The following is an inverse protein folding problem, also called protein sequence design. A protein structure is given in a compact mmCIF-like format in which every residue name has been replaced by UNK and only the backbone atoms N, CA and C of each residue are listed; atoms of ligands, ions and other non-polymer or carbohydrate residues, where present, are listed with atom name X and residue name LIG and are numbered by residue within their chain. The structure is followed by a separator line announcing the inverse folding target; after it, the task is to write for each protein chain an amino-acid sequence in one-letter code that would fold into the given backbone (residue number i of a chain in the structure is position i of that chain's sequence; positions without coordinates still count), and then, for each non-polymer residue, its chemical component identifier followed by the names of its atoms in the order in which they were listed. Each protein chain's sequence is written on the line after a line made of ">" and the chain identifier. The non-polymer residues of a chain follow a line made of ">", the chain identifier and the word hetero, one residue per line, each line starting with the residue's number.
data_IF_311116139403
#
_entry.id   IF_311116139403
#
_cell.length_a   1.000
_cell.length_b   1.000
_cell.length_c   1.000
_cell.angle_alpha   90.00
_cell.angle_beta   90.00
_cell.angle_gamma   90.00
#
_symmetry.space_group_name_H-M   'P 1'
#
loop_
_entity.id
_entity.type
_entity.pdbx_description
1 polymer ?
2 non-polymer ?
3 non-polymer ?
4 water ?
#
# COMPACT_ATOMS: atom_id res chain seq x y z
N UNK A 1 -0.98 -4.51 21.64
CA UNK A 1 0.24 -3.77 21.26
C UNK A 1 1.03 -4.58 20.21
N UNK A 2 0.53 -5.73 19.75
CA UNK A 2 1.18 -6.50 18.66
C UNK A 2 1.05 -5.71 17.35
N UNK A 3 2.14 -5.65 16.59
CA UNK A 3 2.14 -4.96 15.28
C UNK A 3 1.29 -5.78 14.32
N UNK A 4 0.26 -5.12 13.81
CA UNK A 4 -0.67 -5.66 12.80
C UNK A 4 -0.72 -4.69 11.59
N UNK A 5 -0.20 -5.13 10.48
CA UNK A 5 -0.06 -4.35 9.23
C UNK A 5 -1.21 -4.74 8.30
N UNK A 6 -1.95 -3.75 7.82
CA UNK A 6 -2.85 -3.92 6.66
C UNK A 6 -2.15 -3.40 5.42
N UNK A 7 -1.98 -4.25 4.42
CA UNK A 7 -1.40 -3.85 3.11
C UNK A 7 -2.58 -3.69 2.14
N UNK A 8 -2.75 -2.50 1.59
CA UNK A 8 -3.86 -2.18 0.68
C UNK A 8 -3.28 -1.84 -0.67
N UNK A 9 -3.75 -2.54 -1.69
CA UNK A 9 -3.37 -2.36 -3.10
C UNK A 9 -4.57 -1.83 -3.85
N UNK A 10 -4.37 -0.78 -4.61
CA UNK A 10 -5.45 -0.14 -5.36
C UNK A 10 -5.64 -0.81 -6.71
N UNK A 11 -6.44 -0.15 -7.57
CA UNK A 11 -6.88 -0.73 -8.81
C UNK A 11 -5.72 -1.07 -9.73
N UNK A 12 -5.87 -2.17 -10.46
CA UNK A 12 -4.97 -2.57 -11.57
C UNK A 12 -3.72 -3.25 -11.01
N UNK A 13 -3.48 -3.23 -9.70
CA UNK A 13 -2.26 -3.88 -9.15
C UNK A 13 -2.38 -5.41 -9.30
N UNK A 14 -3.60 -5.94 -9.46
CA UNK A 14 -3.82 -7.39 -9.71
C UNK A 14 -3.19 -7.76 -11.05
N UNK A 15 -3.00 -6.81 -11.95
CA UNK A 15 -2.47 -7.12 -13.28
C UNK A 15 -0.94 -7.28 -13.24
N UNK A 16 -0.28 -7.06 -12.12
CA UNK A 16 1.21 -7.12 -12.14
C UNK A 16 1.62 -8.49 -12.70
N UNK A 17 2.49 -8.49 -13.72
CA UNK A 17 3.14 -9.70 -14.25
C UNK A 17 2.36 -10.32 -15.40
N UNK A 18 1.14 -9.86 -15.66
CA UNK A 18 0.26 -10.47 -16.70
C UNK A 18 0.82 -10.24 -18.09
N UNK A 19 0.89 -8.99 -18.55
CA UNK A 19 1.15 -8.66 -19.98
C UNK A 19 2.63 -8.33 -20.18
N UNK A 20 3.27 -9.01 -21.15
CA UNK A 20 4.69 -8.84 -21.56
C UNK A 20 5.58 -8.93 -20.32
N UNK A 21 5.63 -10.12 -19.65
CA UNK A 21 6.48 -10.30 -18.46
C UNK A 21 7.94 -9.88 -18.70
N UNK A 22 8.44 -10.01 -19.94
CA UNK A 22 9.79 -9.57 -20.38
C UNK A 22 9.94 -8.06 -20.17
N UNK A 23 9.20 -7.24 -20.93
CA UNK A 23 9.32 -5.75 -20.95
C UNK A 23 8.91 -5.15 -19.60
N UNK A 24 7.69 -5.44 -19.12
CA UNK A 24 7.01 -4.70 -18.02
C UNK A 24 7.43 -5.23 -16.64
N UNK A 25 7.68 -6.54 -16.52
CA UNK A 25 8.07 -7.19 -15.25
C UNK A 25 7.26 -8.45 -15.01
N UNK A 26 7.82 -9.44 -14.29
CA UNK A 26 7.24 -10.80 -14.12
C UNK A 26 6.67 -10.97 -12.70
N UNK A 27 7.06 -10.13 -11.72
CA UNK A 27 6.57 -10.20 -10.31
C UNK A 27 5.05 -10.00 -10.28
N UNK A 28 4.36 -10.78 -9.49
CA UNK A 28 2.89 -10.80 -9.43
C UNK A 28 2.49 -10.27 -8.06
N UNK A 29 1.28 -9.77 -7.96
CA UNK A 29 0.80 -9.28 -6.67
C UNK A 29 0.84 -10.46 -5.68
N UNK A 30 0.51 -11.67 -6.13
CA UNK A 30 0.48 -12.86 -5.23
C UNK A 30 1.88 -13.07 -4.66
N UNK A 31 2.91 -12.97 -5.51
CA UNK A 31 4.32 -13.09 -5.07
C UNK A 31 4.64 -12.00 -4.05
N UNK A 32 4.28 -10.75 -4.34
CA UNK A 32 4.52 -9.63 -3.38
C UNK A 32 3.85 -9.98 -2.05
N UNK A 33 2.57 -10.35 -2.11
CA UNK A 33 1.80 -10.58 -0.86
C UNK A 33 2.41 -11.72 -0.04
N UNK A 34 2.85 -12.80 -0.68
CA UNK A 34 3.49 -13.95 0.01
C UNK A 34 4.77 -13.47 0.71
N UNK A 35 5.55 -12.66 0.00
CA UNK A 35 6.81 -12.13 0.55
C UNK A 35 6.52 -11.21 1.74
N UNK A 36 5.50 -10.36 1.66
CA UNK A 36 5.24 -9.46 2.81
C UNK A 36 4.77 -10.29 3.99
N UNK A 37 3.97 -11.32 3.73
CA UNK A 37 3.45 -12.18 4.83
C UNK A 37 4.63 -12.82 5.58
N UNK A 38 5.54 -13.46 4.88
CA UNK A 38 6.78 -14.07 5.43
C UNK A 38 7.57 -13.06 6.26
N UNK A 39 7.83 -11.88 5.69
CA UNK A 39 8.64 -10.83 6.36
C UNK A 39 7.94 -10.38 7.62
N UNK A 40 6.61 -10.29 7.60
CA UNK A 40 5.85 -9.91 8.80
C UNK A 40 5.83 -11.07 9.80
N UNK A 41 5.56 -12.30 9.35
CA UNK A 41 5.60 -13.52 10.22
C UNK A 41 6.98 -13.64 10.87
N UNK A 42 8.05 -13.46 10.10
CA UNK A 42 9.44 -13.43 10.60
C UNK A 42 9.60 -12.54 11.81
N UNK A 43 8.87 -11.43 11.88
CA UNK A 43 9.07 -10.40 12.91
C UNK A 43 8.07 -10.61 14.04
N UNK A 44 7.21 -11.61 13.93
CA UNK A 44 6.17 -11.86 14.95
C UNK A 44 4.97 -10.96 14.78
N UNK A 45 4.76 -10.42 13.57
CA UNK A 45 3.67 -9.45 13.32
C UNK A 45 2.49 -10.18 12.67
N UNK A 46 1.28 -9.65 12.84
CA UNK A 46 0.13 -9.94 11.94
C UNK A 46 0.27 -9.09 10.67
N UNK A 47 -0.11 -9.64 9.55
CA UNK A 47 -0.25 -8.87 8.31
C UNK A 47 -1.42 -9.46 7.52
N UNK A 48 -2.33 -8.62 7.05
CA UNK A 48 -3.24 -8.99 5.96
C UNK A 48 -3.21 -7.98 4.83
N UNK A 49 -3.42 -8.50 3.63
CA UNK A 49 -3.35 -7.84 2.31
C UNK A 49 -4.75 -7.82 1.72
N UNK A 50 -5.09 -6.77 1.01
CA UNK A 50 -6.32 -6.68 0.21
C UNK A 50 -6.01 -5.84 -1.02
N UNK A 51 -6.31 -6.34 -2.18
CA UNK A 51 -6.32 -5.54 -3.42
C UNK A 51 -7.77 -5.35 -3.83
N UNK A 52 -8.12 -4.23 -4.42
CA UNK A 52 -9.47 -4.04 -4.99
C UNK A 52 -9.42 -3.01 -6.10
N UNK A 53 -10.21 -3.20 -7.14
CA UNK A 53 -10.46 -2.14 -8.13
C UNK A 53 -11.52 -1.19 -7.59
N UNK A 54 -12.15 -1.51 -6.45
CA UNK A 54 -13.31 -0.77 -5.91
C UNK A 54 -12.88 0.12 -4.76
N UNK A 55 -13.11 1.41 -4.89
CA UNK A 55 -12.81 2.42 -3.85
C UNK A 55 -13.49 2.03 -2.54
N UNK A 56 -14.77 1.69 -2.59
CA UNK A 56 -15.55 1.36 -1.37
C UNK A 56 -14.97 0.15 -0.64
N UNK A 57 -14.40 -0.82 -1.34
CA UNK A 57 -13.80 -2.00 -0.67
C UNK A 57 -12.58 -1.56 0.14
N UNK A 58 -11.76 -0.66 -0.40
CA UNK A 58 -10.55 -0.17 0.29
C UNK A 58 -10.99 0.69 1.47
N UNK A 59 -11.99 1.54 1.25
CA UNK A 59 -12.51 2.42 2.34
C UNK A 59 -13.06 1.53 3.48
N UNK A 60 -13.87 0.52 3.15
CA UNK A 60 -14.42 -0.42 4.18
C UNK A 60 -13.25 -1.01 4.97
N UNK A 61 -12.20 -1.48 4.29
CA UNK A 61 -11.04 -2.13 4.95
C UNK A 61 -10.38 -1.17 5.93
N UNK A 62 -10.28 0.10 5.55
CA UNK A 62 -9.69 1.10 6.47
C UNK A 62 -10.61 1.33 7.67
N UNK A 63 -11.90 1.49 7.42
CA UNK A 63 -12.92 1.73 8.46
C UNK A 63 -12.91 0.59 9.49
N UNK A 64 -12.67 -0.63 9.04
CA UNK A 64 -12.74 -1.87 9.86
C UNK A 64 -11.40 -2.07 10.54
N UNK A 65 -10.32 -1.44 10.06
CA UNK A 65 -8.95 -1.74 10.52
C UNK A 65 -8.85 -1.58 12.04
N UNK A 66 -9.32 -0.46 12.65
CA UNK A 66 -9.08 -0.24 14.08
C UNK A 66 -9.60 -1.38 14.98
N UNK A 67 -10.84 -1.83 14.75
CA UNK A 67 -11.44 -2.91 15.56
C UNK A 67 -10.80 -4.24 15.22
N UNK A 68 -10.14 -4.37 14.08
CA UNK A 68 -9.42 -5.59 13.74
C UNK A 68 -8.06 -5.57 14.44
N UNK A 69 -7.70 -4.51 15.15
CA UNK A 69 -6.35 -4.46 15.76
C UNK A 69 -5.22 -3.98 14.84
N UNK A 70 -5.53 -3.38 13.70
CA UNK A 70 -4.46 -2.91 12.77
C UNK A 70 -3.71 -1.75 13.46
N UNK A 71 -2.38 -1.75 13.44
CA UNK A 71 -1.52 -0.71 14.03
C UNK A 71 -0.92 0.20 12.93
N UNK A 72 -0.62 -0.36 11.77
CA UNK A 72 0.07 0.30 10.63
C UNK A 72 -0.64 -0.10 9.35
N UNK A 73 -0.70 0.83 8.39
CA UNK A 73 -1.16 0.53 7.01
C UNK A 73 -0.05 0.80 6.02
N UNK A 74 0.08 -0.09 5.05
CA UNK A 74 0.94 0.13 3.87
C UNK A 74 -0.01 0.23 2.68
N UNK A 75 -0.01 1.37 2.02
CA UNK A 75 -1.02 1.67 0.99
C UNK A 75 -0.36 2.05 -0.30
N UNK A 76 -0.75 1.34 -1.35
CA UNK A 76 -0.48 1.70 -2.75
C UNK A 76 -1.83 2.01 -3.37
N UNK A 77 -2.26 3.29 -3.40
CA UNK A 77 -3.57 3.66 -3.91
C UNK A 77 -3.62 3.54 -5.43
N UNK A 78 -2.48 3.41 -6.11
CA UNK A 78 -2.43 3.32 -7.58
C UNK A 78 -3.30 4.46 -8.13
N UNK A 79 -4.16 4.21 -9.11
CA UNK A 79 -4.91 5.30 -9.75
C UNK A 79 -5.61 6.17 -8.70
N UNK A 80 -6.03 5.60 -7.58
CA UNK A 80 -6.86 6.33 -6.60
C UNK A 80 -5.98 7.41 -5.93
N UNK A 81 -4.68 7.29 -6.09
CA UNK A 81 -3.73 8.30 -5.53
C UNK A 81 -4.21 9.70 -5.90
N UNK A 82 -4.67 9.87 -7.14
CA UNK A 82 -4.99 11.16 -7.76
C UNK A 82 -6.47 11.46 -7.63
N UNK A 83 -7.32 10.57 -7.12
CA UNK A 83 -8.79 10.75 -7.25
C UNK A 83 -9.50 10.53 -5.91
N UNK A 84 -9.04 9.67 -5.00
CA UNK A 84 -9.93 9.18 -3.93
C UNK A 84 -9.82 10.01 -2.66
N UNK A 85 -10.62 11.07 -2.59
CA UNK A 85 -10.82 11.83 -1.34
C UNK A 85 -11.49 10.90 -0.31
N UNK A 86 -12.38 10.00 -0.71
CA UNK A 86 -13.06 9.05 0.23
C UNK A 86 -12.04 8.22 1.02
N UNK A 87 -11.03 7.70 0.34
CA UNK A 87 -10.02 6.85 1.02
C UNK A 87 -9.13 7.72 1.91
N UNK A 88 -8.76 8.91 1.44
CA UNK A 88 -7.98 9.88 2.24
C UNK A 88 -8.74 10.11 3.54
N UNK A 89 -10.01 10.46 3.44
CA UNK A 89 -10.86 10.82 4.60
C UNK A 89 -11.07 9.61 5.53
N UNK A 90 -11.09 8.39 4.99
CA UNK A 90 -11.21 7.17 5.85
C UNK A 90 -9.91 7.02 6.63
N UNK A 91 -8.76 7.20 5.98
CA UNK A 91 -7.45 7.17 6.68
C UNK A 91 -7.37 8.25 7.76
N UNK A 92 -7.77 9.48 7.45
CA UNK A 92 -7.75 10.57 8.44
C UNK A 92 -8.68 10.18 9.58
N UNK A 93 -9.87 9.65 9.30
CA UNK A 93 -10.87 9.37 10.35
C UNK A 93 -10.36 8.31 11.33
N UNK A 94 -9.66 7.25 10.89
CA UNK A 94 -9.28 6.13 11.80
C UNK A 94 -7.89 6.42 12.37
N UNK A 95 -7.11 7.32 11.76
CA UNK A 95 -5.88 7.87 12.38
C UNK A 95 -4.90 6.74 12.61
N UNK A 96 -4.88 5.74 11.75
CA UNK A 96 -3.80 4.73 11.77
C UNK A 96 -2.69 5.24 10.86
N UNK A 97 -1.42 5.21 11.29
CA UNK A 97 -0.34 5.72 10.47
C UNK A 97 -0.22 4.83 9.24
N UNK A 98 0.01 5.46 8.08
CA UNK A 98 0.18 4.68 6.83
C UNK A 98 1.43 5.16 6.11
N UNK A 99 2.06 4.24 5.42
CA UNK A 99 3.15 4.55 4.48
C UNK A 99 2.56 4.43 3.08
N UNK A 100 2.75 5.44 2.25
CA UNK A 100 2.29 5.49 0.83
C UNK A 100 3.41 4.88 0.00
N UNK A 101 3.08 3.87 -0.80
CA UNK A 101 4.04 3.17 -1.68
C UNK A 101 3.54 3.32 -3.11
N UNK A 102 4.44 3.68 -4.01
CA UNK A 102 4.24 3.64 -5.48
C UNK A 102 5.36 2.81 -6.10
N UNK A 103 5.01 1.92 -7.02
CA UNK A 103 5.99 1.07 -7.73
C UNK A 103 6.84 1.99 -8.60
N UNK A 104 6.19 2.91 -9.26
CA UNK A 104 6.83 3.70 -10.32
C UNK A 104 7.17 5.07 -9.75
N UNK A 105 7.84 5.83 -10.57
CA UNK A 105 8.15 7.23 -10.29
C UNK A 105 6.97 8.05 -10.79
N UNK A 106 6.10 8.51 -9.90
CA UNK A 106 4.88 9.29 -10.27
C UNK A 106 5.28 10.68 -10.77
N UNK A 107 6.52 11.13 -10.54
CA UNK A 107 6.98 12.49 -10.91
C UNK A 107 7.48 12.46 -12.34
N UNK A 108 7.69 11.28 -12.89
CA UNK A 108 8.27 11.14 -14.23
C UNK A 108 7.18 10.68 -15.22
N UNK A 109 5.92 10.99 -14.99
CA UNK A 109 4.83 10.46 -15.87
C UNK A 109 3.97 11.65 -16.32
N UNK A 110 2.68 11.46 -16.57
CA UNK A 110 1.76 12.58 -16.89
C UNK A 110 1.81 13.57 -15.74
N UNK A 111 1.75 14.88 -16.01
CA UNK A 111 1.64 15.89 -14.96
C UNK A 111 0.58 15.61 -13.88
N UNK A 112 -0.60 15.08 -14.23
CA UNK A 112 -1.67 14.90 -13.21
C UNK A 112 -1.21 13.92 -12.15
N UNK A 113 -0.24 13.06 -12.46
CA UNK A 113 0.16 12.04 -11.48
C UNK A 113 0.96 12.64 -10.32
N UNK A 114 1.36 13.90 -10.40
CA UNK A 114 2.30 14.46 -9.40
C UNK A 114 1.47 14.78 -8.16
N UNK A 115 0.15 14.92 -8.29
CA UNK A 115 -0.76 15.23 -7.15
C UNK A 115 -1.21 13.94 -6.47
N UNK A 116 -1.04 13.87 -5.15
CA UNK A 116 -1.49 12.74 -4.28
C UNK A 116 -2.47 13.29 -3.26
N UNK A 117 -3.63 12.66 -3.09
CA UNK A 117 -4.56 12.97 -1.97
C UNK A 117 -4.07 12.33 -0.68
N UNK A 118 -2.90 11.69 -0.70
CA UNK A 118 -2.37 10.95 0.48
C UNK A 118 -1.08 11.54 1.07
N UNK A 119 -0.24 12.16 0.26
CA UNK A 119 1.17 12.46 0.66
C UNK A 119 1.20 13.42 1.86
N UNK A 120 0.25 14.34 1.98
CA UNK A 120 0.26 15.32 3.09
C UNK A 120 -0.18 14.67 4.40
N UNK A 121 -0.84 13.49 4.42
CA UNK A 121 -1.23 12.85 5.71
C UNK A 121 -0.50 11.51 5.91
N UNK A 122 0.32 11.10 4.97
CA UNK A 122 1.14 9.89 5.09
C UNK A 122 2.19 10.07 6.19
N UNK A 123 2.58 8.97 6.81
CA UNK A 123 3.65 8.86 7.81
C UNK A 123 4.95 8.45 7.12
N UNK A 124 4.92 8.33 5.80
CA UNK A 124 6.11 8.06 5.01
C UNK A 124 5.72 7.81 3.58
N UNK A 125 6.66 7.98 2.67
CA UNK A 125 6.44 7.83 1.23
C UNK A 125 7.64 7.13 0.65
N UNK A 126 7.40 6.08 -0.11
CA UNK A 126 8.43 5.30 -0.84
C UNK A 126 7.95 5.13 -2.28
N UNK A 127 8.67 5.66 -3.26
CA UNK A 127 8.29 5.53 -4.68
C UNK A 127 9.52 5.14 -5.47
N UNK A 128 9.22 4.52 -6.61
CA UNK A 128 10.09 4.31 -7.77
C UNK A 128 10.96 3.10 -7.55
N UNK A 129 10.76 2.34 -6.49
CA UNK A 129 11.63 1.18 -6.21
C UNK A 129 10.93 -0.14 -6.59
N UNK A 130 9.89 -0.10 -7.41
CA UNK A 130 9.18 -1.33 -7.80
C UNK A 130 8.58 -2.00 -6.58
N UNK A 131 8.35 -3.30 -6.69
CA UNK A 131 7.75 -4.12 -5.61
C UNK A 131 8.57 -4.06 -4.33
N UNK A 132 9.87 -3.77 -4.39
CA UNK A 132 10.73 -3.66 -3.18
C UNK A 132 10.20 -2.56 -2.25
N UNK A 133 9.46 -1.58 -2.79
CA UNK A 133 8.91 -0.51 -1.95
C UNK A 133 8.08 -1.03 -0.81
N UNK A 134 7.31 -2.11 -1.03
CA UNK A 134 6.44 -2.65 0.03
C UNK A 134 7.29 -3.22 1.17
N UNK A 135 8.31 -4.00 0.83
CA UNK A 135 9.22 -4.61 1.84
C UNK A 135 9.97 -3.51 2.58
N UNK A 136 10.43 -2.48 1.84
CA UNK A 136 11.03 -1.29 2.53
C UNK A 136 10.02 -0.66 3.47
N UNK A 137 8.72 -0.59 3.09
CA UNK A 137 7.70 -0.05 4.01
C UNK A 137 7.69 -0.84 5.32
N UNK A 138 7.68 -2.17 5.22
CA UNK A 138 7.74 -3.03 6.43
C UNK A 138 9.05 -2.76 7.19
N UNK A 139 10.16 -2.69 6.47
CA UNK A 139 11.47 -2.31 7.09
C UNK A 139 11.31 -1.00 7.87
N UNK A 140 10.65 0.01 7.27
CA UNK A 140 10.44 1.34 7.90
C UNK A 140 9.64 1.17 9.19
N UNK A 141 8.54 0.43 9.15
CA UNK A 141 7.75 0.19 10.39
C UNK A 141 8.65 -0.47 11.45
N UNK A 142 9.44 -1.47 11.05
CA UNK A 142 10.27 -2.27 11.99
C UNK A 142 11.29 -1.31 12.63
N UNK A 143 11.94 -0.49 11.80
CA UNK A 143 13.09 0.36 12.20
C UNK A 143 12.62 1.42 13.19
N UNK A 144 11.34 1.75 13.19
CA UNK A 144 10.74 2.63 14.23
C UNK A 144 10.71 1.87 15.57
N UNK A 145 10.58 0.53 15.53
CA UNK A 145 10.56 -0.42 16.67
C UNK A 145 11.72 -1.42 16.54
X LIG B 1 1.91 14.89 8.54
X LIG B 1 3.04 14.19 8.03
X LIG B 1 0.82 13.93 8.96
X LIG B 1 1.39 12.71 9.45
X LIG B 1 -0.11 14.52 10.00
X LIG B 1 -1.37 13.85 10.01
X LIG C 1 4.55 4.52 13.39
X LIG C 1 3.91 5.79 13.52
X LIG C 1 5.64 4.55 12.33
X LIG C 1 6.13 3.24 12.09
X LIG C 1 5.21 5.16 11.01
X LIG C 1 6.32 5.25 10.11
X LIG D 1 1.43 0.71 -12.30
X LIG D 1 2.30 -0.38 -12.82
X LIG D 1 1.53 -1.31 -13.76
X LIG D 1 0.27 -1.84 -13.16
X LIG D 1 -0.60 -0.70 -12.82
X LIG D 1 0.13 0.16 -11.79
X LIG D 1 -0.46 -2.67 -14.12
X LIG D 1 0.36 -3.88 -14.60
X LIG D 1 0.57 -3.80 -16.02
X LIG D 1 2.19 1.55 -11.32
X LIG D 1 1.29 1.99 -10.16
X LIG D 1 2.08 2.88 -8.99
X LIG D 1 3.38 3.48 -9.52
X LIG D 1 2.32 1.86 -7.90
X LIG D 1 1.27 4.09 -8.51
#
# INVERSE_FOLDING_TARGET
>A
AQIHVLVLHGPNLNLLGRREPDHYGRTTLAEIDARLKTEAEGRGWLLHSLQSNAEHILVDAVQQAPTQGVTHIVLNPAAFTHTSVALRDALAAVAIPFIEVHLSNIHAREPFRRHSYFSDIASGLITGLGAEGYSLALDAIARRF
>B hetero
1 GOL C1 O1 C2 O2 C3 O3
>C hetero
1 GOL C1 O1 C2 O2 C3 O3
>D hetero
1 EPE N1 C2 C3 N4 C5 C6 C7 C8 O8 C9 C10 S O1S O2S O3S
#
